data_IF_875586131993
#
_entry.id   IF_875586131993
#
_cell.length_a   1.000
_cell.length_b   1.000
_cell.length_c   1.000
_cell.angle_alpha   90.00
_cell.angle_beta   90.00
_cell.angle_gamma   90.00
#
_symmetry.space_group_name_H-M   'P 1'
#
loop_
_entity.id
_entity.type
_entity.pdbx_description
1 polymer ?
#
# COMPACT_ATOMS: atom_id res chain seq x y z
N UNK A 1 10.90 -7.72 -47.72
CA UNK A 1 10.28 -8.04 -46.22
C UNK A 1 8.74 -7.71 -45.75
N UNK A 2 8.01 -8.23 -46.19
CA UNK A 2 6.49 -8.05 -45.69
C UNK A 2 6.63 -8.24 -44.63
N UNK A 3 5.85 -6.39 -44.65
CA UNK A 3 5.31 -6.07 -42.49
C UNK A 3 4.42 -7.43 -43.00
N UNK A 4 4.22 -8.12 -41.32
CA UNK A 4 3.01 -8.51 -41.38
C UNK A 4 1.93 -7.61 -41.08
N UNK A 5 0.81 -8.06 -42.06
CA UNK A 5 -0.72 -7.54 -41.06
C UNK A 5 -1.31 -8.29 -40.51
N UNK A 6 -1.24 -7.39 -39.30
CA UNK A 6 -1.78 -7.85 -38.08
C UNK A 6 -1.89 -8.77 -36.98
N UNK A 7 -0.65 -7.65 -36.44
CA UNK A 7 0.35 -7.97 -35.13
C UNK A 7 -0.75 -7.83 -34.03
N UNK A 8 -1.34 -8.58 -33.50
CA UNK A 8 -2.09 -8.69 -32.28
C UNK A 8 -1.43 -8.39 -30.75
N UNK A 9 -1.65 -7.31 -30.25
CA UNK A 9 -0.96 -6.99 -28.75
C UNK A 9 -1.52 -7.58 -27.79
N UNK A 10 -0.99 -8.03 -26.92
CA UNK A 10 -1.23 -8.10 -24.92
C UNK A 10 -1.84 -7.44 -24.80
N UNK A 11 -2.72 -7.24 -24.43
CA UNK A 11 -3.67 -5.33 -23.46
C UNK A 11 -3.17 -5.68 -22.11
N UNK A 12 -3.30 -4.81 -21.52
CA UNK A 12 -3.01 -4.64 -19.90
C UNK A 12 -3.87 -3.75 -19.45
N UNK A 13 -4.42 -4.01 -18.11
CA UNK A 13 -5.52 -2.40 -17.36
C UNK A 13 -5.56 -2.94 -16.30
N UNK A 14 -4.87 -1.13 -15.83
CA UNK A 14 -4.80 -1.26 -14.57
C UNK A 14 -5.82 -0.56 -13.93
N UNK A 15 -6.28 -1.44 -13.20
CA UNK A 15 -8.15 -0.72 -12.64
C UNK A 15 -8.04 0.72 -11.80
N UNK A 16 -7.23 0.55 -10.81
CA UNK A 16 -6.72 1.31 -9.33
C UNK A 16 -5.89 1.42 -8.59
N UNK A 17 -4.65 1.17 -9.02
CA UNK A 17 -3.33 1.08 -8.67
C UNK A 17 -3.02 2.50 -8.21
N UNK A 18 -2.44 2.95 -7.53
CA UNK A 18 -2.03 4.06 -7.62
C UNK A 18 -0.06 4.15 -7.77
N UNK A 19 0.55 3.30 -7.19
CA UNK A 19 1.74 2.90 -7.85
C UNK A 19 1.66 2.03 -8.90
N UNK A 20 2.88 2.28 -9.67
CA UNK A 20 2.81 0.82 -10.73
C UNK A 20 2.45 -0.64 -10.35
N UNK A 21 1.98 -1.05 -11.02
CA UNK A 21 0.91 -2.83 -10.21
C UNK A 21 2.18 -3.45 -10.78
N UNK A 22 2.70 -4.03 -10.25
CA UNK A 22 3.40 -5.30 -10.02
C UNK A 22 2.84 -6.69 -10.47
N UNK A 23 2.12 -7.06 -10.53
CA UNK A 23 1.72 -8.07 -11.55
C UNK A 23 1.13 -7.93 -12.74
N UNK A 24 1.41 -6.46 -13.20
CA UNK A 24 0.75 -5.89 -14.90
C UNK A 24 2.45 -5.63 -15.28
N UNK A 25 3.59 -5.00 -14.41
CA UNK A 25 4.90 -5.62 -14.77
C UNK A 25 5.50 -6.58 -14.84
N UNK A 26 4.97 -7.69 -14.15
CA UNK A 26 5.92 -9.35 -14.22
C UNK A 26 5.15 -9.71 -15.84
N UNK A 27 3.44 -9.90 -16.16
CA UNK A 27 2.83 -10.10 -16.78
C UNK A 27 3.53 -9.71 -18.39
N UNK A 28 3.87 -8.10 -18.52
CA UNK A 28 4.29 -7.34 -19.46
C UNK A 28 5.92 -8.00 -19.70
N UNK A 29 6.61 -8.37 -18.72
CA UNK A 29 8.18 -8.81 -19.01
C UNK A 29 7.90 -10.40 -19.92
N UNK A 30 6.71 -10.82 -19.16
CA UNK A 30 7.05 -12.44 -19.27
C UNK A 30 6.85 -12.24 -20.90
N UNK A 31 5.54 -11.98 -21.26
CA UNK A 31 5.05 -11.55 -22.77
C UNK A 31 5.88 -10.97 -23.92
N UNK A 32 6.78 -10.05 -23.31
CA UNK A 32 7.73 -9.21 -24.16
C UNK A 32 8.79 -10.35 -24.23
N UNK A 33 9.25 -11.07 -23.01
CA UNK A 33 10.58 -12.17 -23.46
C UNK A 33 9.80 -13.61 -24.40
N UNK A 34 8.59 -13.85 -25.12
CA UNK A 34 8.28 -14.55 -25.57
C UNK A 34 8.03 -13.61 -27.23
N UNK A 35 8.41 -12.67 -27.36
CA UNK A 35 8.10 -11.24 -28.55
C UNK A 35 6.96 -10.94 -28.45
N UNK A 36 6.23 -10.72 -27.89
CA UNK A 36 5.11 -10.61 -28.06
C UNK A 36 4.92 -8.78 -27.72
N UNK A 37 4.50 -8.36 -28.54
CA UNK A 37 4.15 -6.92 -28.39
C UNK A 37 3.03 -6.46 -26.99
N UNK A 38 3.18 -6.00 -25.88
CA UNK A 38 2.70 -5.32 -24.62
C UNK A 38 2.46 -4.27 -24.33
N UNK A 39 1.17 -3.76 -24.09
CA UNK A 39 0.54 -2.05 -24.21
C UNK A 39 -0.32 -2.26 -22.99
N UNK A 40 -0.66 -1.08 -22.58
CA UNK A 40 -1.97 -0.86 -21.99
C UNK A 40 -3.03 -0.54 -23.10
N UNK A 41 -4.27 -0.60 -22.69
CA UNK A 41 -5.34 -1.26 -24.06
C UNK A 41 -5.34 0.36 -24.29
N UNK A 42 -5.42 0.59 -25.72
CA UNK A 42 -5.99 1.56 -26.68
C UNK A 42 -7.35 1.80 -27.10
N UNK A 43 -7.88 2.65 -27.05
CA UNK A 43 -9.71 2.45 -27.92
C UNK A 43 -9.16 2.49 -29.67
N UNK A 44 -10.14 1.40 -29.73
CA UNK A 44 -10.12 1.30 -31.09
C UNK A 44 -9.30 0.07 -31.75
N UNK A 45 -8.05 -0.65 -30.76
CA UNK A 45 -7.23 -1.74 -31.15
C UNK A 45 -7.70 -2.53 -30.59
N UNK A 46 -7.60 -3.74 -31.09
CA UNK A 46 -7.70 -5.04 -31.07
C UNK A 46 -6.97 -5.65 -30.45
N UNK A 47 -7.10 -6.58 -29.17
CA UNK A 47 -5.90 -7.30 -28.43
C UNK A 47 -6.27 -9.06 -28.90
N UNK A 48 -5.13 -10.06 -28.55
CA UNK A 48 -5.50 -11.05 -28.40
C UNK A 48 -5.89 -11.56 -27.30
N UNK A 49 -5.42 -11.18 -25.80
CA UNK A 49 -5.52 -11.38 -24.59
C UNK A 49 -5.38 -10.22 -24.15
N UNK A 50 -6.34 -10.02 -22.75
CA UNK A 50 -6.30 -8.86 -22.29
C UNK A 50 -6.06 -9.13 -20.24
N UNK A 51 -4.88 -8.27 -19.94
CA UNK A 51 -5.12 -8.56 -18.38
C UNK A 51 -5.14 -7.49 -17.65
N UNK A 52 -6.19 -7.50 -16.54
CA UNK A 52 -6.58 -6.25 -15.64
C UNK A 52 -6.22 -6.93 -14.60
N UNK A 53 -5.76 -5.59 -13.47
CA UNK A 53 -5.67 -6.08 -11.91
C UNK A 53 -6.67 -4.74 -11.06
N UNK A 54 -7.57 -5.52 -10.46
CA UNK A 54 -8.11 -4.82 -9.26
C UNK A 54 -7.34 -4.93 -7.88
N UNK A 55 -6.93 -3.92 -7.32
CA UNK A 55 -6.42 -4.27 -5.99
C UNK A 55 -7.57 -3.70 -4.77
N UNK A 56 -8.47 -2.98 -4.86
CA UNK A 56 -9.51 -2.63 -3.76
C UNK A 56 -10.85 -3.31 -4.37
N UNK A 57 -11.68 -3.94 -3.32
CA UNK A 57 -13.13 -4.52 -3.69
C UNK A 57 -14.20 -3.94 -4.12
N UNK A 58 -13.95 -2.19 -3.94
CA UNK A 58 -14.90 -1.17 -4.31
C UNK A 58 -14.65 -1.02 -6.10
N UNK A 59 -13.56 -1.36 -7.04
CA UNK A 59 -13.59 -2.07 -7.91
C UNK A 59 -14.38 -2.98 -8.80
N UNK A 60 -15.02 -3.69 -7.96
CA UNK A 60 -15.17 -4.60 -8.10
C UNK A 60 -16.48 -4.19 -9.76
N UNK A 61 -17.53 -3.49 -9.20
CA UNK A 61 -18.30 -3.20 -10.48
C UNK A 61 -17.58 -2.65 -12.34
N UNK A 62 -16.35 -2.02 -12.03
CA UNK A 62 -15.48 -2.09 -13.28
C UNK A 62 -14.97 -3.40 -13.76
N UNK A 63 -14.78 -4.17 -12.96
CA UNK A 63 -14.27 -5.11 -13.21
C UNK A 63 -15.54 -6.16 -13.97
N UNK A 64 -16.49 -6.29 -13.57
CA UNK A 64 -17.81 -6.75 -14.04
C UNK A 64 -17.48 -6.22 -15.51
N UNK A 65 -18.27 -4.74 -15.74
CA UNK A 65 -18.05 -4.14 -16.87
C UNK A 65 -16.94 -4.17 -18.29
N UNK A 66 -15.83 -4.45 -17.70
CA UNK A 66 -14.87 -4.62 -18.71
C UNK A 66 -15.13 -6.35 -18.61
N UNK A 67 -15.48 -7.19 -18.05
CA UNK A 67 -15.49 -8.52 -18.39
C UNK A 67 -16.94 -8.68 -19.59
N UNK A 68 -17.91 -8.07 -19.33
CA UNK A 68 -18.90 -7.81 -20.27
C UNK A 68 -18.25 -7.56 -21.61
N UNK A 69 -17.59 -6.23 -21.46
CA UNK A 69 -17.12 -5.77 -23.07
C UNK A 69 -16.00 -6.58 -23.59
N UNK A 70 -15.22 -7.35 -22.71
CA UNK A 70 -13.97 -7.98 -23.57
C UNK A 70 -14.04 -9.59 -23.58
N UNK A 71 -15.08 -9.70 -23.11
CA UNK A 71 -16.08 -11.42 -22.97
C UNK A 71 -14.73 -12.09 -22.57
N UNK A 72 -14.20 -13.27 -23.41
CA UNK A 72 -13.22 -14.24 -23.06
C UNK A 72 -11.81 -13.78 -23.31
N UNK A 73 -11.61 -11.99 -23.99
CA UNK A 73 -10.54 -12.52 -24.01
C UNK A 73 -9.91 -11.52 -22.75
N UNK A 74 -10.58 -10.89 -21.91
CA UNK A 74 -10.31 -10.49 -20.39
C UNK A 74 -9.92 -11.35 -19.59
N UNK A 75 -8.85 -11.67 -18.83
CA UNK A 75 -8.34 -11.89 -17.30
C UNK A 75 -8.27 -10.76 -16.37
N UNK A 76 -8.93 -11.13 -15.31
CA UNK A 76 -9.13 -9.98 -14.37
C UNK A 76 -8.88 -10.84 -13.02
N UNK A 77 -7.50 -10.08 -12.72
CA UNK A 77 -7.03 -10.39 -11.13
C UNK A 77 -6.49 -9.57 -10.31
N UNK A 78 -6.30 -9.77 -9.01
CA UNK A 78 -6.14 -9.20 -7.58
C UNK A 78 -6.82 -8.93 -7.04
N UNK A 79 -6.51 -8.94 -5.67
CA UNK A 79 -7.67 -8.36 -4.33
C UNK A 79 -9.20 -8.39 -4.01
N UNK A 80 -9.11 -7.07 -4.91
CA UNK A 80 -10.19 -6.53 -5.32
C UNK A 80 -11.24 -6.86 -6.38
N UNK A 81 -10.94 -8.14 -7.04
CA UNK A 81 -11.83 -8.79 -7.85
C UNK A 81 -11.85 -10.32 -7.28
N UNK A 82 -11.40 -11.16 -6.83
CA UNK A 82 -10.67 -12.49 -6.40
C UNK A 82 -9.32 -12.49 -6.15
N UNK A 83 -9.63 -12.73 -4.41
CA UNK A 83 -8.56 -13.26 -3.79
C UNK A 83 -8.01 -14.23 -3.95
N UNK A 84 -8.39 -15.29 -4.44
CA UNK A 84 -7.62 -16.88 -4.82
C UNK A 84 -7.44 -16.79 -5.91
N UNK A 85 -7.06 -15.87 -7.11
CA UNK A 85 -6.62 -15.11 -7.86
C UNK A 85 -5.12 -15.35 -7.62
N UNK A 86 -4.14 -15.95 -8.37
CA UNK A 86 -3.02 -16.09 -8.39
C UNK A 86 -2.18 -16.01 -9.74
N UNK A 87 -0.98 -15.12 -9.91
CA UNK A 87 -0.24 -15.52 -11.45
C UNK A 87 0.18 -16.92 -11.36
N UNK A 88 0.76 -16.96 -12.94
CA UNK A 88 1.43 -18.51 -13.16
C UNK A 88 2.49 -18.49 -12.19
N UNK A 89 3.62 -19.10 -11.66
CA UNK A 89 4.64 -19.23 -10.78
C UNK A 89 5.74 -18.96 -11.30
N UNK A 90 5.64 -19.05 -13.00
CA UNK A 90 6.40 -18.46 -13.81
C UNK A 90 6.66 -17.28 -13.87
N UNK A 91 5.59 -16.51 -14.35
CA UNK A 91 5.56 -15.26 -14.46
C UNK A 91 5.13 -14.43 -13.04
N UNK A 92 4.94 -15.20 -12.18
CA UNK A 92 5.73 -14.50 -10.46
C UNK A 92 6.52 -14.33 -10.37
N UNK A 93 7.39 -15.03 -10.80
CA UNK A 93 9.12 -14.98 -10.82
C UNK A 93 10.03 -14.36 -11.33
N UNK A 94 9.21 -13.71 -12.48
CA UNK A 94 9.82 -12.69 -13.21
C UNK A 94 10.27 -11.17 -12.36
N UNK A 95 10.84 -10.65 -12.96
CA UNK A 95 11.84 -9.51 -12.75
C UNK A 95 10.24 -8.71 -12.99
N UNK A 96 10.21 -7.14 -12.71
CA UNK A 96 9.17 -6.45 -13.14
C UNK A 96 9.65 -5.76 -14.29
N UNK A 97 8.85 -5.31 -15.18
CA UNK A 97 8.73 -4.70 -16.47
C UNK A 97 9.19 -2.71 -15.68
N UNK A 98 9.83 -2.30 -15.48
CA UNK A 98 10.63 -1.28 -15.40
C UNK A 98 10.08 0.24 -16.48
N UNK A 99 10.00 -0.34 -17.54
CA UNK A 99 9.44 0.33 -18.77
C UNK A 99 7.72 0.59 -19.08
N UNK A 100 7.05 -0.40 -18.08
CA UNK A 100 5.68 -0.55 -18.47
C UNK A 100 4.80 0.80 -18.14
N UNK A 101 5.61 2.09 -17.09
CA UNK A 101 4.58 3.04 -16.53
C UNK A 101 5.43 4.17 -16.76
N UNK A 102 4.70 4.94 -16.91
CA UNK A 102 5.76 6.59 -17.25
C UNK A 102 5.48 7.31 -15.88
N UNK A 103 6.22 8.51 -15.77
CA UNK A 103 5.75 9.35 -14.51
C UNK A 103 4.49 10.22 -14.93
N UNK A 104 4.33 10.33 -15.64
CA UNK A 104 3.19 11.32 -15.98
C UNK A 104 1.80 10.28 -15.96
N UNK A 105 1.83 9.09 -16.17
CA UNK A 105 1.05 8.33 -16.10
C UNK A 105 0.54 8.08 -14.70
N UNK A 106 0.91 8.02 -13.63
CA UNK A 106 1.57 8.07 -12.07
C UNK A 106 1.56 9.18 -11.29
N UNK A 107 1.90 10.28 -12.25
CA UNK A 107 1.34 11.53 -11.95
C UNK A 107 -0.13 11.92 -11.85
N UNK A 108 -1.00 11.47 -13.01
CA UNK A 108 -1.93 12.00 -13.00
C UNK A 108 -3.08 11.20 -11.96
N UNK A 109 -2.55 10.24 -10.86
CA UNK A 109 -3.35 9.58 -10.54
C UNK A 109 -2.94 10.08 -8.81
N UNK A 110 -2.03 10.99 -8.74
CA UNK A 110 -1.59 11.76 -7.42
C UNK A 110 -2.78 13.17 -7.50
N UNK A 111 -3.22 12.75 -6.09
CA UNK A 111 -4.72 13.43 -5.47
C UNK A 111 -3.54 14.43 -4.47
N UNK A 112 -4.23 15.60 -3.85
CA UNK A 112 -3.79 16.32 -3.34
C UNK A 112 -3.34 17.70 -3.87
N UNK A 113 -2.57 18.85 -2.81
CA UNK A 113 -2.31 20.18 -3.12
C UNK A 113 -0.71 19.86 -3.25
N UNK A 114 -0.21 19.81 -4.59
CA UNK A 114 1.01 19.70 -4.97
C UNK A 114 1.24 20.78 -6.41
N UNK A 115 2.65 21.18 -6.43
CA UNK A 115 2.94 21.68 -7.68
C UNK A 115 3.18 20.74 -9.19
N UNK A 116 3.17 20.78 -10.36
CA UNK A 116 2.90 20.07 -11.16
C UNK A 116 4.35 19.17 -11.23
N UNK A 117 5.65 20.17 -11.20
CA UNK A 117 6.94 19.60 -11.05
C UNK A 117 7.15 18.58 -9.90
N UNK A 118 6.70 18.98 -8.27
CA UNK A 118 6.78 18.25 -7.51
C UNK A 118 6.25 16.69 -7.63
N UNK A 119 4.70 16.90 -8.35
CA UNK A 119 4.05 15.52 -8.70
C UNK A 119 5.13 14.79 -9.94
N UNK A 120 5.68 15.37 -10.70
CA UNK A 120 6.30 14.53 -11.67
C UNK A 120 7.49 14.03 -11.14
N UNK A 121 8.33 15.03 -10.17
CA UNK A 121 9.51 14.30 -9.47
C UNK A 121 9.21 13.29 -8.86
N UNK A 122 8.54 13.36 -7.58
CA UNK A 122 7.58 12.05 -7.26
C UNK A 122 7.32 11.14 -7.69
N UNK A 123 6.53 11.22 -9.06
CA UNK A 123 6.35 10.12 -9.95
C UNK A 123 7.58 9.47 -10.89
N UNK A 124 8.61 10.42 -11.19
CA UNK A 124 9.74 9.95 -11.67
C UNK A 124 10.81 8.91 -10.50
N UNK A 125 10.62 9.28 -9.19
CA UNK A 125 11.35 8.29 -8.56
C UNK A 125 10.19 7.21 -8.20
N UNK A 126 8.86 6.78 -8.26
CA UNK A 126 7.90 5.75 -7.81
C UNK A 126 7.98 4.96 -9.57
N UNK A 127 8.69 5.27 -10.69
CA UNK A 127 8.79 4.71 -11.57
C UNK A 127 9.75 3.98 -11.55
N UNK A 128 10.85 4.78 -11.25
CA UNK A 128 12.10 4.16 -11.49
C UNK A 128 12.88 3.04 -10.25
N UNK A 129 12.09 3.41 -8.79
CA UNK A 129 12.43 2.79 -8.05
C UNK A 129 12.20 1.07 -8.20
N UNK A 130 13.41 0.08 -7.23
CA UNK A 130 12.84 -0.90 -7.73
C UNK A 130 11.55 -1.58 -6.53
N UNK A 131 10.98 -2.58 -6.90
CA UNK A 131 9.71 -3.08 -5.92
C UNK A 131 9.74 -4.52 -6.57
N UNK A 132 9.05 -5.19 -5.07
CA UNK A 132 8.88 -6.32 -5.49
C UNK A 132 8.76 -6.45 -3.96
N UNK A 133 8.55 -8.19 -3.41
CA UNK A 133 7.90 -8.66 -1.90
C UNK A 133 9.72 -9.80 -1.93
N UNK A 134 9.95 -9.34 -1.00
CA UNK A 134 10.99 -10.29 -0.04
C UNK A 134 10.95 -11.26 0.85
N UNK A 135 9.22 -11.44 0.93
CA UNK A 135 8.82 -12.37 2.02
C UNK A 135 6.73 -12.02 1.63
N UNK A 136 6.19 -13.03 1.98
CA UNK A 136 4.59 -12.90 1.67
C UNK A 136 4.00 -13.96 2.91
N UNK A 137 2.49 -13.92 2.87
CA UNK A 137 2.09 -14.47 4.20
C UNK A 137 2.69 -13.42 5.60
N UNK A 138 1.88 -13.83 6.67
CA UNK A 138 1.70 -13.13 8.02
C UNK A 138 1.86 -14.03 8.71
N UNK A 139 2.59 -14.10 9.92
CA UNK A 139 2.69 -14.64 11.51
C UNK A 139 1.81 -13.84 12.06
N UNK A 140 0.49 -13.11 11.75
CA UNK A 140 -0.79 -12.79 12.29
C UNK A 140 -2.07 -13.47 11.06
N UNK A 141 -3.14 -13.90 12.89
CA UNK A 141 -4.50 -14.02 11.57
C UNK A 141 -5.27 -12.72 12.18
N UNK A 142 -4.66 -11.35 11.79
CA UNK A 142 -6.07 -10.10 12.31
C UNK A 142 -7.36 -10.59 11.16
N UNK A 143 -8.65 -10.68 11.89
CA UNK A 143 -9.73 -10.70 11.64
C UNK A 143 -10.10 -9.80 10.11
N UNK A 144 -9.60 -8.58 10.26
CA UNK A 144 -9.68 -7.70 9.55
C UNK A 144 -8.71 -8.11 8.04
N UNK A 145 -7.94 -8.71 7.70
CA UNK A 145 -6.49 -9.29 6.93
C UNK A 145 -6.90 -10.20 6.19
N UNK A 146 -6.40 -9.87 5.02
CA UNK A 146 -6.89 -11.19 3.91
C UNK A 146 -5.35 -12.34 3.71
N UNK A 147 -4.50 -11.22 4.35
CA UNK A 147 -3.14 -11.97 4.00
C UNK A 147 -2.92 -13.34 4.14
N UNK A 148 -3.37 -14.05 5.59
CA UNK A 148 -3.16 -15.39 5.82
C UNK A 148 -4.32 -16.42 5.05
N UNK A 149 -5.00 -16.25 4.31
CA UNK A 149 -6.08 -16.26 3.74
C UNK A 149 -5.26 -16.25 2.34
N UNK A 150 -4.84 -15.43 1.55
CA UNK A 150 -4.03 -14.97 0.15
C UNK A 150 -2.95 -15.92 0.23
N UNK A 151 -2.14 -15.62 0.97
CA UNK A 151 -0.54 -15.67 0.87
C UNK A 151 -0.23 -16.73 2.12
N UNK A 152 -0.76 -17.26 2.83
CA UNK A 152 -0.77 -18.17 3.63
C UNK A 152 -0.03 -17.60 4.82
N UNK A 153 0.65 -18.61 5.45
CA UNK A 153 2.00 -18.93 6.51
C UNK A 153 2.61 -17.79 6.13
N UNK A 154 3.52 -16.74 7.14
CA UNK A 154 4.82 -16.32 6.44
C UNK A 154 6.00 -17.46 5.80
N UNK A 155 6.75 -16.54 4.63
CA UNK A 155 7.87 -17.78 3.98
C UNK A 155 8.26 -16.21 3.45
N UNK A 156 9.70 -16.61 2.88
CA UNK A 156 10.64 -15.73 1.93
C UNK A 156 10.28 -16.41 0.60
N UNK A 157 10.24 -14.95 -0.47
CA UNK A 157 10.46 -15.26 -1.80
C UNK A 157 11.42 -14.66 -2.92
N UNK A 158 12.24 -13.57 -1.92
CA UNK A 158 12.88 -13.11 -3.32
C UNK A 158 14.21 -12.39 -1.84
N UNK A 159 15.40 -12.17 -2.32
CA UNK A 159 16.22 -11.41 -1.52
C UNK A 159 15.95 -9.64 -2.33
N UNK A 160 17.08 -8.97 -1.60
CA UNK A 160 17.03 -7.44 -1.88
C UNK A 160 17.79 -7.28 -2.90
N UNK A 161 18.54 -7.94 -3.76
CA UNK A 161 19.51 -7.56 -4.94
C UNK A 161 18.18 -7.99 -6.44
N UNK A 162 17.32 -9.00 -6.04
CA UNK A 162 16.41 -9.18 -6.96
C UNK A 162 15.21 -8.13 -7.68
N UNK A 163 15.15 -7.29 -6.43
CA UNK A 163 13.69 -6.19 -7.27
C UNK A 163 14.46 -4.96 -7.08
N UNK A 164 16.00 -5.00 -7.33
CA UNK A 164 16.84 -3.58 -7.83
C UNK A 164 16.08 -3.08 -9.07
N UNK A 165 15.76 -1.67 -8.93
CA UNK A 165 16.13 -1.09 -10.42
C UNK A 165 16.97 -0.35 -10.89
N UNK A 166 18.20 -0.81 -11.82
CA UNK A 166 19.12 -0.10 -12.21
C UNK A 166 19.08 1.25 -12.65
N UNK A 167 17.81 2.12 -12.85
CA UNK A 167 17.38 3.21 -12.86
C UNK A 167 17.34 4.19 -11.62
N UNK A 168 17.51 3.41 -10.41
CA UNK A 168 17.61 3.81 -9.12
C UNK A 168 18.37 3.54 -8.19
N UNK A 169 19.02 4.59 -6.66
CA UNK A 169 19.04 3.77 -5.25
C UNK A 169 17.44 3.20 -4.69
N UNK A 170 16.31 3.93 -4.74
CA UNK A 170 15.11 3.39 -4.06
C UNK A 170 14.65 2.01 -4.73
N UNK A 171 14.16 1.54 -3.48
CA UNK A 171 13.44 0.48 -2.88
C UNK A 171 12.11 0.60 -2.66
N UNK A 172 11.06 0.08 -2.91
CA UNK A 172 9.59 -0.21 -2.29
C UNK A 172 8.98 -1.86 -2.25
N UNK A 173 9.16 -2.17 -1.07
CA UNK A 173 9.13 -3.08 -0.13
C UNK A 173 7.80 -3.59 0.34
N UNK A 174 7.18 -4.78 -0.44
CA UNK A 174 5.60 -4.59 -0.29
C UNK A 174 5.90 -5.59 0.41
N UNK A 175 6.86 -6.70 1.37
CA UNK A 175 6.53 -7.21 2.19
C UNK A 175 5.52 -7.00 3.56
N UNK A 176 4.60 -7.96 3.57
CA UNK A 176 3.47 -7.47 4.45
C UNK A 176 4.09 -7.34 5.87
N UNK A 177 4.88 -7.94 6.17
CA UNK A 177 5.47 -7.71 7.80
C UNK A 177 7.33 -7.77 7.62
N UNK A 178 7.55 -6.82 7.74
CA UNK A 178 9.73 -6.97 7.32
C UNK A 178 9.90 -7.67 8.93
N UNK A 179 9.35 -6.92 9.83
CA UNK A 179 9.77 -7.57 11.15
C UNK A 179 9.43 -8.71 11.82
N UNK A 180 9.02 -9.55 11.12
CA UNK A 180 8.38 -10.77 11.27
C UNK A 180 9.66 -12.20 10.26
N UNK A 181 10.36 -11.58 9.53
CA UNK A 181 11.40 -11.93 8.49
C UNK A 181 12.08 -12.06 9.81
N UNK A 182 12.52 -14.26 9.64
CA UNK A 182 14.20 -13.70 10.62
C UNK A 182 15.00 -13.73 9.86
N UNK A 183 15.35 -13.16 8.67
CA UNK A 183 16.21 -12.37 7.71
C UNK A 183 16.13 -10.65 8.02
N UNK A 184 15.29 -9.87 8.16
CA UNK A 184 15.08 -8.82 8.38
C UNK A 184 16.27 -8.09 8.92
N UNK A 185 17.14 -8.27 10.02
CA UNK A 185 18.25 -7.91 9.93
C UNK A 185 19.35 -7.96 8.85
N UNK A 186 19.42 -9.09 8.45
CA UNK A 186 20.41 -9.16 7.10
C UNK A 186 20.06 -8.42 5.58
N UNK A 187 18.64 -8.50 5.57
CA UNK A 187 18.23 -7.60 4.36
C UNK A 187 18.14 -6.35 4.88
N UNK A 188 18.13 -5.51 6.13
CA UNK A 188 18.09 -3.78 6.41
C UNK A 188 20.27 -3.49 6.36
N UNK A 189 21.01 -4.89 6.81
CA UNK A 189 22.34 -4.68 6.20
C UNK A 189 22.46 -4.42 4.63
N UNK A 190 22.28 -5.47 3.75
CA UNK A 190 22.11 -5.22 2.43
C UNK A 190 21.88 -4.19 1.58
N UNK A 191 20.34 -3.29 2.07
CA UNK A 191 20.20 -2.22 2.00
C UNK A 191 21.14 -1.04 2.06
N UNK A 192 21.45 -0.95 3.52
CA UNK A 192 22.45 -0.09 3.82
C UNK A 192 23.94 -0.08 3.25
N UNK A 193 24.53 -1.28 3.03
CA UNK A 193 25.45 -1.75 1.84
C UNK A 193 25.07 -1.63 1.27
N UNK A 194 24.40 -1.59 0.78
CA UNK A 194 24.28 -0.99 -1.43
C UNK A 194 23.89 0.31 -1.20
N UNK A 195 23.88 0.78 -0.18
CA UNK A 195 23.40 2.54 -0.16
C UNK A 195 21.68 2.93 -0.92
N UNK A 196 20.84 1.81 -1.10
CA UNK A 196 19.52 2.26 -0.60
C UNK A 196 19.15 2.62 0.09
N UNK A 197 17.78 3.85 -0.63
CA UNK A 197 17.20 3.87 -0.40
C UNK A 197 15.06 3.38 -0.24
N UNK A 198 14.72 2.67 1.40
CA UNK A 198 14.06 2.16 0.95
C UNK A 198 12.42 2.63 1.59
N UNK A 199 11.83 2.36 1.06
CA UNK A 199 10.32 2.05 1.39
C UNK A 199 9.75 0.85 1.62
N UNK A 200 9.20 0.64 3.35
CA UNK A 200 8.88 -0.31 3.93
C UNK A 200 7.24 -0.02 3.44
N UNK A 201 6.52 -0.75 2.63
CA UNK A 201 5.27 -0.17 2.24
C UNK A 201 3.92 -0.62 2.79
N UNK A 202 4.19 -2.03 3.19
CA UNK A 202 2.87 -2.23 3.96
C UNK A 202 3.29 -2.04 5.39
N UNK A 203 4.62 -2.52 6.21
CA UNK A 203 4.55 -1.74 7.39
C UNK A 203 5.45 -3.00 8.41
N UNK A 204 5.76 -2.47 9.83
CA UNK A 204 6.14 -3.45 10.66
C UNK A 204 5.55 -3.59 11.97
N UNK A 205 5.53 -5.10 12.25
CA UNK A 205 4.79 -5.06 13.74
C UNK A 205 5.74 -5.07 14.29
N UNK A 206 5.37 -3.52 15.48
CA UNK A 206 6.23 -3.06 16.34
C UNK A 206 6.52 -3.96 17.33
N UNK A 207 5.70 -4.79 17.50
CA UNK A 207 5.83 -5.72 18.85
C UNK A 207 6.60 -6.77 18.79
N UNK A 208 7.39 -7.29 17.58
CA UNK A 208 8.16 -8.01 17.49
C UNK A 208 9.46 -7.18 17.44
N UNK A 209 9.73 -5.88 17.20
CA UNK A 209 10.62 -4.69 17.53
C UNK A 209 11.83 -4.93 19.02
N UNK A 210 12.97 -5.37 18.73
CA UNK A 210 13.84 -5.49 20.18
C UNK A 210 14.99 -4.88 19.25
N UNK A 211 15.89 -4.34 20.32
CA UNK A 211 17.07 -3.33 20.05
C UNK A 211 17.99 -3.28 18.90
N UNK A 212 17.88 -4.74 18.69
CA UNK A 212 18.46 -5.28 17.45
C UNK A 212 18.05 -4.90 15.90
N UNK A 213 16.43 -5.15 15.72
CA UNK A 213 15.85 -4.77 14.87
C UNK A 213 15.78 -3.30 14.70
N UNK A 214 15.76 -2.55 15.94
CA UNK A 214 15.31 -1.45 16.21
C UNK A 214 16.44 -0.37 15.54
N UNK A 215 17.59 -1.07 16.15
CA UNK A 215 19.19 -0.58 15.37
C UNK A 215 19.47 -0.38 13.85
N UNK A 216 19.06 -1.43 13.83
CA UNK A 216 19.23 -2.04 12.41
C UNK A 216 18.24 -0.96 11.09
N UNK A 217 16.95 -0.70 11.41
CA UNK A 217 16.01 0.23 11.03
C UNK A 217 16.54 1.28 11.27
N UNK A 218 16.98 1.71 12.12
CA UNK A 218 18.00 3.10 12.36
C UNK A 218 19.20 3.70 11.31
N UNK A 219 19.56 2.54 11.29
CA UNK A 219 21.00 2.75 10.25
C UNK A 219 20.38 2.70 8.46
N UNK A 220 19.42 2.32 8.20
CA UNK A 220 18.96 2.39 6.97
C UNK A 220 18.43 3.75 6.40
N UNK A 221 18.34 4.37 5.26
CA UNK A 221 18.04 5.56 4.88
C UNK A 221 16.48 5.17 4.42
N UNK A 222 15.30 5.55 4.82
CA UNK A 222 14.16 5.69 4.58
C UNK A 222 13.63 6.85 3.57
N UNK A 223 13.14 6.17 3.12
CA UNK A 223 12.20 7.21 2.04
C UNK A 223 11.11 8.06 2.80
N UNK A 224 10.19 7.35 3.81
CA UNK A 224 8.93 7.62 4.22
C UNK A 224 9.23 7.52 5.99
N UNK A 225 8.35 7.80 6.59
CA UNK A 225 8.52 7.07 7.65
C UNK A 225 8.31 5.65 8.06
N UNK A 226 8.64 5.37 8.74
CA UNK A 226 8.80 3.32 9.33
C UNK A 226 6.69 3.69 9.36
N UNK A 227 6.57 2.77 9.21
CA UNK A 227 5.08 2.61 10.02
C UNK A 227 4.39 1.29 10.48
N UNK A 228 3.55 1.10 11.50
CA UNK A 228 3.74 0.15 12.37
C UNK A 228 2.26 0.31 12.53
N UNK A 229 1.14 -0.38 12.75
CA UNK A 229 0.18 -0.45 13.20
C UNK A 229 -0.45 -0.53 14.87
N UNK A 230 -1.63 0.07 15.30
CA UNK A 230 -2.60 -0.04 16.80
C UNK A 230 -3.89 -0.44 16.47
N UNK A 231 -3.85 -1.92 15.92
CA UNK A 231 -5.58 -1.66 15.20
C UNK A 231 -6.32 -2.44 16.58
N UNK A 232 -5.85 -3.32 17.07
CA UNK A 232 -6.51 -3.68 18.13
C UNK A 232 -6.19 -3.75 19.59
N UNK A 233 -6.90 -2.84 20.40
CA UNK A 233 -7.08 -2.73 21.66
C UNK A 233 -5.93 -3.54 22.37
N UNK A 234 -6.65 -5.32 22.59
CA UNK A 234 -5.95 -5.80 23.74
C UNK A 234 -4.22 -6.12 23.21
N UNK A 235 -3.66 -5.60 21.77
CA UNK A 235 -1.96 -5.65 22.22
C UNK A 235 -1.41 -3.84 22.39
N UNK A 236 -2.11 -3.34 23.41
CA UNK A 236 -1.68 -2.19 23.68
C UNK A 236 -0.17 -2.09 24.48
N UNK A 237 -0.29 -3.04 25.20
CA UNK A 237 1.46 -2.91 25.90
C UNK A 237 2.46 -3.38 25.27
N UNK A 238 1.96 -4.87 24.42
CA UNK A 238 3.19 -5.20 23.21
C UNK A 238 3.43 -3.52 22.59
N UNK A 239 2.23 -3.25 21.95
CA UNK A 239 2.50 -1.91 20.67
C UNK A 239 3.22 -1.03 21.62
N UNK A 240 3.02 -0.36 22.98
CA UNK A 240 3.48 0.91 23.30
C UNK A 240 5.46 0.10 23.98
N UNK A 241 5.13 -0.89 24.40
CA UNK A 241 7.19 -1.36 24.54
C UNK A 241 7.52 -1.35 23.17
N UNK A 242 7.26 -2.17 22.41
CA UNK A 242 8.02 -1.86 20.72
C UNK A 242 8.27 -0.18 20.28
N UNK A 243 7.00 0.13 20.88
CA UNK A 243 7.62 1.78 19.94
C UNK A 243 8.74 2.56 21.29
N UNK A 244 8.32 2.47 22.58
CA UNK A 244 9.75 2.38 23.63
C UNK A 244 11.34 1.90 22.83
N UNK A 245 11.22 0.50 22.50
CA UNK A 245 12.34 0.47 22.34
C UNK A 245 12.97 1.06 20.52
N UNK A 246 11.78 1.32 19.56
CA UNK A 246 12.32 2.12 18.75
C UNK A 246 12.78 3.51 18.92
N UNK A 247 12.16 3.76 19.93
CA UNK A 247 12.14 5.49 20.27
C UNK A 247 13.68 5.49 20.90
N UNK A 248 14.28 4.24 21.33
CA UNK A 248 15.93 4.59 21.72
C UNK A 248 16.73 4.69 20.66
N UNK A 249 16.43 4.54 19.40
CA UNK A 249 16.99 4.56 17.93
C UNK A 249 16.79 5.57 17.03
N UNK A 250 15.43 5.72 17.08
CA UNK A 250 14.78 6.44 15.62
C UNK A 250 13.86 7.72 16.80
N UNK A 251 13.67 8.72 15.87
CA UNK A 251 13.46 10.53 16.29
C UNK A 251 11.81 9.60 16.15
N UNK A 252 10.86 10.01 17.17
CA UNK A 252 9.20 9.97 16.59
C UNK A 252 8.69 10.04 15.41
N UNK A 253 9.27 11.62 14.71
CA UNK A 253 8.48 12.15 13.32
C UNK A 253 9.19 11.03 12.39
N UNK A 254 9.75 10.14 12.78
CA UNK A 254 10.24 9.16 12.02
C UNK A 254 9.30 7.67 11.89
N UNK A 255 8.18 8.03 12.71
CA UNK A 255 7.32 7.07 13.27
C UNK A 255 5.98 7.12 12.61
N UNK A 256 5.07 6.32 12.24
CA UNK A 256 4.05 6.75 11.78
C UNK A 256 2.89 5.07 12.29
N UNK A 257 2.02 5.45 13.33
CA UNK A 257 1.29 4.57 13.74
C UNK A 257 0.03 4.21 12.98
N UNK A 258 -0.69 3.39 12.25
CA UNK A 258 -1.85 3.32 11.92
C UNK A 258 -2.95 2.90 12.54
N UNK A 259 -4.09 3.08 12.55
CA UNK A 259 -5.16 2.89 13.37
C UNK A 259 -6.25 2.56 12.69
N UNK A 260 -6.77 1.59 12.27
CA UNK A 260 -8.29 0.82 12.27
C UNK A 260 -9.31 1.58 12.91
N UNK A 261 -10.34 1.93 12.87
CA UNK A 261 -10.92 2.58 13.15
C UNK A 261 -12.63 2.11 12.51
N UNK A 262 -13.42 1.46 13.46
CA UNK A 262 -14.83 1.44 13.22
C UNK A 262 -15.16 -0.46 12.32
N UNK A 263 -14.04 -1.10 13.11
CA UNK A 263 -13.73 -2.65 12.99
C UNK A 263 -14.10 -3.55 14.96
N UNK A 264 -13.63 -3.01 15.34
CA UNK A 264 -13.98 -3.70 16.85
C UNK A 264 -13.90 -2.65 18.10
N UNK A 265 -13.48 -1.69 17.74
CA UNK A 265 -12.70 -0.22 18.73
C UNK A 265 -14.31 0.78 18.92
N UNK A 266 -14.32 0.99 19.99
CA UNK A 266 -15.25 1.80 20.17
C UNK A 266 -14.42 3.84 19.84
N UNK A 267 -15.27 4.74 20.03
CA UNK A 267 -14.59 6.05 19.36
C UNK A 267 -13.85 6.44 20.69
N UNK A 268 -13.99 6.32 21.64
CA UNK A 268 -13.16 6.52 23.13
C UNK A 268 -11.97 5.99 22.98
N UNK A 269 -11.94 4.50 22.29
CA UNK A 269 -10.80 3.79 22.47
C UNK A 269 -10.13 4.42 21.05
N UNK A 270 -10.57 4.75 20.38
CA UNK A 270 -10.18 5.38 19.14
C UNK A 270 -9.02 6.43 19.48
N UNK A 271 -10.03 7.67 20.10
CA UNK A 271 -9.25 8.75 20.58
C UNK A 271 -8.29 8.88 21.59
N UNK A 272 -8.60 7.30 22.75
CA UNK A 272 -7.17 7.23 23.81
C UNK A 272 -5.76 7.32 22.57
N UNK A 273 -6.17 5.71 21.75
CA UNK A 273 -5.48 5.56 21.19
C UNK A 273 -4.47 7.03 20.29
N UNK A 274 -5.50 7.81 19.52
CA UNK A 274 -4.88 9.15 19.02
C UNK A 274 -3.82 9.80 20.72
N UNK A 275 -4.75 10.09 21.31
CA UNK A 275 -4.13 10.95 22.56
C UNK A 275 -2.90 10.52 22.79
N UNK A 276 -2.56 8.88 22.97
CA UNK A 276 -1.32 8.22 23.50
C UNK A 276 -0.82 8.52 22.47
N UNK A 277 -0.52 8.32 21.09
CA UNK A 277 0.27 8.33 20.23
C UNK A 277 0.56 9.88 19.77
N UNK A 278 -0.40 10.31 20.16
CA UNK A 278 0.30 12.20 20.06
C UNK A 278 1.03 12.08 21.10
N UNK A 279 0.60 12.00 22.32
CA UNK A 279 1.38 12.39 23.74
C UNK A 279 3.25 12.13 23.44
N UNK A 280 3.16 10.71 22.57
CA UNK A 280 4.30 10.12 22.15
C UNK A 280 5.54 10.75 21.29
N UNK A 281 4.75 12.22 20.73
CA UNK A 281 5.39 12.31 19.61
C UNK A 281 5.13 11.76 17.96
N UNK A 282 4.25 10.31 18.15
CA UNK A 282 4.68 9.60 17.32
C UNK A 282 2.89 10.31 16.13
N UNK A 283 3.32 9.92 14.83
CA UNK A 283 2.26 10.14 13.22
C UNK A 283 1.18 8.99 13.56
N UNK A 284 -0.73 9.45 14.68
CA UNK A 284 -1.24 9.12 13.90
C UNK A 284 -1.63 9.06 12.53
N UNK A 285 -2.42 7.69 12.14
CA UNK A 285 -2.82 7.90 10.73
C UNK A 285 -4.04 6.45 11.04
N UNK A 286 -5.04 7.50 10.96
CA UNK A 286 -6.83 7.17 11.07
C UNK A 286 -7.01 6.42 9.25
N UNK A 287 -7.40 4.80 9.64
CA UNK A 287 -7.83 4.54 8.32
C UNK A 287 -9.54 3.76 9.24
N UNK A 288 -10.36 4.14 8.10
CA UNK A 288 -11.90 3.79 8.56
C UNK A 288 -12.29 2.34 7.45
N UNK A 289 -12.75 0.98 8.65
CA UNK A 289 -12.72 0.00 7.85
C UNK A 289 -13.62 -0.05 7.10
N UNK A 290 -13.46 -0.80 5.94
CA UNK A 290 -14.25 -1.10 4.95
C UNK A 290 -15.37 0.50 4.02
N UNK A 291 -14.03 1.14 3.96
CA UNK A 291 -15.27 2.41 4.02
C UNK A 291 -16.62 2.74 4.29
N UNK A 292 -16.24 2.71 5.55
CA UNK A 292 -17.63 2.59 6.57
C UNK A 292 -18.24 4.14 6.36
N UNK A 293 -19.35 4.19 6.06
CA UNK A 293 -20.06 5.74 5.90
C UNK A 293 -20.67 5.98 7.59
N UNK A 294 -19.66 5.86 8.61
CA UNK A 294 -19.61 6.69 9.88
C UNK A 294 -19.33 7.95 9.86
N UNK A 295 -20.27 8.73 9.98
CA UNK A 295 -20.13 10.57 9.51
C UNK A 295 -18.65 10.51 10.58
N UNK A 296 -19.25 10.29 11.72
CA UNK A 296 -17.85 10.88 13.19
C UNK A 296 -16.98 9.97 12.48
N UNK A 297 -16.55 8.90 12.37
CA UNK A 297 -15.11 8.47 12.10
C UNK A 297 -14.65 9.07 10.72
N UNK A 298 -15.27 9.53 9.70
CA UNK A 298 -14.86 10.24 8.54
C UNK A 298 -14.65 11.34 8.82
N UNK A 299 -15.22 12.37 9.92
CA UNK A 299 -14.50 13.55 10.21
C UNK A 299 -13.56 13.16 10.78
N UNK A 300 -13.17 12.07 11.73
CA UNK A 300 -12.03 11.54 12.74
C UNK A 300 -11.10 11.51 11.63
N UNK A 301 -10.90 10.52 10.85
CA UNK A 301 -10.08 10.40 9.73
C UNK A 301 -9.99 11.52 9.00
N UNK A 302 -10.30 12.23 8.95
CA UNK A 302 -9.77 13.98 8.29
C UNK A 302 -9.66 14.52 9.27
N UNK A 303 -9.69 14.88 10.54
CA UNK A 303 -9.28 15.96 11.49
C UNK A 303 -7.96 15.44 11.65
N UNK A 304 -7.56 14.06 11.82
CA UNK A 304 -5.99 13.40 12.08
C UNK A 304 -5.36 13.47 11.18
N UNK A 305 -5.97 13.03 10.15
CA UNK A 305 -5.17 12.31 8.88
C UNK A 305 -4.50 14.15 8.13
N UNK A 306 -5.22 15.12 8.20
CA UNK A 306 -5.11 16.61 7.55
C UNK A 306 -4.52 17.59 8.75
N UNK A 307 -4.21 16.45 9.68
CA UNK A 307 -3.65 17.43 10.54
C UNK A 307 -4.08 18.58 11.34
N UNK A 308 -5.65 18.60 11.49
CA UNK A 308 -6.80 19.82 11.62
C UNK A 308 -6.27 20.03 13.42
N UNK A 309 -6.06 18.38 14.41
CA UNK A 309 -5.79 18.35 15.61
C UNK A 309 -4.81 19.23 16.00
N UNK A 310 -3.87 19.45 14.91
CA UNK A 310 -3.13 20.77 15.68
C UNK A 310 -3.05 22.18 15.41
N UNK A 311 -4.72 22.13 15.24
CA UNK A 311 -5.28 23.74 15.52
C UNK A 311 -6.22 23.50 15.98
N UNK A 312 -7.35 22.67 16.35
CA UNK A 312 -8.18 22.54 17.25
C UNK A 312 -8.16 21.27 17.98
N UNK A 313 -9.14 21.57 19.19
CA UNK A 313 -9.50 20.12 19.54
C UNK A 313 -10.89 19.34 18.83
N UNK A 314 -11.13 18.26 19.25
CA UNK A 314 -12.36 17.23 18.42
C UNK A 314 -13.34 18.24 18.74
N UNK A 315 -14.10 18.54 19.76
CA UNK A 315 -15.38 19.10 20.19
C UNK A 315 -15.21 20.60 19.58
N UNK A 316 -14.00 21.12 19.74
CA UNK A 316 -14.00 22.67 18.64
C UNK A 316 -14.36 22.20 17.51
N UNK A 317 -14.36 21.08 16.54
CA UNK A 317 -14.05 20.53 15.05
C UNK A 317 -15.40 20.85 14.47
N UNK A 318 -15.39 22.36 13.82
CA UNK A 318 -16.45 22.70 13.61
C UNK A 318 -17.26 22.05 12.35
N UNK A 319 -16.95 21.28 11.61
CA UNK A 319 -17.58 20.12 10.22
C UNK A 319 -18.11 19.38 11.09
N UNK A 320 -17.36 18.65 11.83
CA UNK A 320 -18.08 18.06 13.16
C UNK A 320 -19.39 18.20 13.86
N UNK A 321 -18.91 19.20 14.59
CA UNK A 321 -20.18 20.09 15.67
C UNK A 321 -21.22 20.70 14.72
N UNK A 322 -21.44 20.79 13.35
CA UNK A 322 -22.63 21.07 12.34
C UNK A 322 -23.62 19.98 12.60
N UNK A 323 -22.37 18.95 11.99
CA UNK A 323 -23.29 17.71 11.56
C UNK A 323 -24.00 17.11 13.26
N UNK A 324 -23.36 17.10 13.75
CA UNK A 324 -24.02 16.78 14.88
C UNK A 324 -25.04 17.13 15.52
N UNK A 325 -25.29 19.24 15.18
CA UNK A 325 -26.69 19.70 15.33
C UNK A 325 -28.06 19.72 14.29
N UNK A 326 -27.27 19.27 13.25
CA UNK A 326 -28.21 18.21 12.38
C UNK A 326 -28.86 17.00 12.41
N UNK A 327 -28.50 16.28 12.70
CA UNK A 327 -28.83 15.22 13.19
C UNK A 327 -29.38 14.90 14.60
N UNK A 328 -28.82 16.21 15.10
CA UNK A 328 -29.98 16.14 16.29
C UNK A 328 -31.14 17.09 16.01
N UNK A 329 -31.37 17.98 15.19
CA UNK A 329 -32.44 18.58 14.43
C UNK A 329 -33.59 17.65 13.98
N UNK A 330 -33.05 16.87 13.26
CA UNK A 330 -33.36 15.46 12.56
C UNK A 330 -34.53 15.04 13.31
N UNK A 331 -33.62 14.44 14.62
CA UNK A 331 -34.32 13.41 15.21
C UNK A 331 -35.59 14.29 16.49
N UNK A 332 -35.61 15.52 16.54
CA UNK A 332 -36.50 15.90 17.12
C UNK A 332 -37.59 16.34 16.28
N UNK A 333 -37.93 16.34 14.87
CA UNK A 333 -38.94 16.23 14.12
C UNK A 333 -39.78 14.90 13.58
N UNK A 334 -39.63 13.65 14.45
CA UNK A 334 -39.82 12.73 14.31
C UNK A 334 -40.26 12.27 15.49
#
# INVERSE_FOLDING_TARGET
>A
MQKRCDEVAIGLIDIDSKIPNLALMKLSNYYKSLGEEVEFVQPNKQYERIFASAIFTRSKEICLKLQEQYGDKIEIGGTGFDVNKELDPVIENMKPDYNLYTAEMIAARMRGIMTKQRKTEKATEIVNAGMGFTSRGCVRECGFCFVPKKEGKFHNVAEIKDIINPKSNVIILHDNNLTADPNCIDKLKEIKERKLIVDINQGCDVRLVNDDIAKALSEVKHLRSVHYAWDLMGYESQVLDGIKVLLKYMKAWRHMCFMLVGFNTSFEEDMYRFRKLDEMGIRPYVMVYNDKKDIRLKHFERWVNSRICKACEWEDYEPWVRDQVIANQISFQL
#
